data_IF_641823977784
#
_entry.id   IF_641823977784
#
_cell.length_a   1.000
_cell.length_b   1.000
_cell.length_c   1.000
_cell.angle_alpha   90.00
_cell.angle_beta   90.00
_cell.angle_gamma   90.00
#
_symmetry.space_group_name_H-M   'P 1'
#
loop_
_entity.id
_entity.type
_entity.pdbx_description
1 polymer ?
#
# COMPACT_ATOMS: atom_id res chain seq x y z
N UNK A 1 -10.38 15.38 -24.99
CA UNK A 1 -9.29 15.42 -24.20
C UNK A 1 -9.38 17.39 -23.96
N UNK A 2 -9.71 17.50 -22.69
CA UNK A 2 -9.34 19.06 -21.96
C UNK A 2 -8.64 19.49 -21.13
N UNK A 3 -7.46 20.52 -21.73
CA UNK A 3 -7.05 21.35 -20.91
C UNK A 3 -7.32 22.47 -20.82
N UNK A 4 -7.49 22.76 -19.43
CA UNK A 4 -8.10 24.36 -19.08
C UNK A 4 -7.00 24.75 -17.80
N UNK A 5 -5.97 25.76 -18.46
CA UNK A 5 -5.65 27.03 -17.96
C UNK A 5 -6.22 28.01 -17.02
N UNK A 6 -6.05 28.46 -16.20
CA UNK A 6 -6.86 29.55 -15.00
C UNK A 6 -6.11 29.95 -13.94
N UNK A 7 -6.92 30.44 -13.04
CA UNK A 7 -6.69 31.47 -12.07
C UNK A 7 -7.43 30.89 -10.97
N UNK A 8 -7.79 30.54 -9.85
CA UNK A 8 -8.59 30.40 -8.43
C UNK A 8 -8.02 31.10 -7.20
N UNK A 9 -8.47 32.38 -7.14
CA UNK A 9 -7.59 33.11 -6.20
C UNK A 9 -5.95 34.06 -6.59
N UNK A 10 -4.68 33.65 -5.83
CA UNK A 10 -3.94 33.86 -5.88
C UNK A 10 -3.09 32.55 -7.04
N UNK A 11 -3.68 31.71 -7.01
CA UNK A 11 -3.28 30.27 -7.23
C UNK A 11 -3.50 30.40 -9.23
N UNK A 12 -2.53 29.90 -10.05
CA UNK A 12 -2.72 29.82 -11.22
C UNK A 12 -2.68 27.73 -11.26
N UNK A 13 -3.93 27.55 -12.05
CA UNK A 13 -4.03 25.81 -12.19
C UNK A 13 -4.18 26.04 -13.50
N UNK A 14 -3.63 24.07 -13.78
CA UNK A 14 -3.34 23.75 -15.31
C UNK A 14 -4.56 21.98 -14.91
N UNK A 15 -6.01 22.42 -15.73
CA UNK A 15 -6.27 20.91 -15.45
C UNK A 15 -6.55 20.22 -16.63
N UNK A 16 -5.82 19.03 -16.80
CA UNK A 16 -5.83 17.71 -17.55
C UNK A 16 -6.91 16.92 -17.18
N UNK A 17 -7.71 16.94 -18.15
CA UNK A 17 -8.88 15.72 -17.78
C UNK A 17 -9.71 15.73 -19.06
N UNK A 18 -9.87 14.30 -19.09
CA UNK A 18 -10.46 13.08 -20.16
C UNK A 18 -12.27 12.84 -19.58
N UNK A 19 -12.81 13.16 -20.22
CA UNK A 19 -14.27 12.51 -19.63
C UNK A 19 -14.87 11.25 -20.72
N UNK A 20 -15.83 10.71 -20.40
CA UNK A 20 -16.08 9.65 -21.07
C UNK A 20 -16.85 10.11 -22.28
N UNK A 21 -15.96 9.43 -23.58
CA UNK A 21 -16.72 9.97 -24.90
C UNK A 21 -17.32 8.70 -25.77
N UNK A 22 -18.36 8.82 -26.63
CA UNK A 22 -19.08 7.60 -26.96
C UNK A 22 -18.61 7.27 -28.18
N UNK A 23 -17.58 7.81 -28.91
CA UNK A 23 -16.67 8.03 -29.76
C UNK A 23 -15.20 8.05 -29.23
N UNK A 24 -14.42 7.12 -29.98
CA UNK A 24 -12.81 7.30 -30.03
C UNK A 24 -12.08 6.80 -31.32
N UNK A 25 -10.80 7.64 -31.41
CA UNK A 25 -10.16 7.18 -32.54
C UNK A 25 -9.38 5.82 -31.73
N UNK A 26 -8.98 5.43 -32.55
CA UNK A 26 -7.91 3.67 -32.50
C UNK A 26 -7.00 3.81 -33.93
N UNK A 27 -5.83 4.04 -33.29
CA UNK A 27 -4.60 4.29 -34.13
C UNK A 27 -3.44 3.63 -33.35
N UNK A 28 -3.67 2.43 -34.39
CA UNK A 28 -2.39 1.56 -34.35
C UNK A 28 -1.23 1.56 -35.48
N UNK A 29 0.10 1.48 -34.51
CA UNK A 29 1.07 1.94 -35.44
C UNK A 29 1.78 0.66 -35.92
N UNK A 30 1.86 0.53 -37.04
CA UNK A 30 2.47 -0.83 -37.01
C UNK A 30 4.02 -0.43 -37.99
N UNK A 31 4.45 -1.71 -38.41
CA UNK A 31 6.26 -1.36 -38.89
C UNK A 31 6.25 -0.61 -40.18
N UNK A 32 5.18 -0.76 -41.12
CA UNK A 32 4.83 -0.52 -42.11
C UNK A 32 3.28 0.53 -42.73
N UNK A 33 2.45 0.77 -41.35
CA UNK A 33 1.16 1.45 -41.79
C UNK A 33 0.73 2.00 -40.58
N UNK A 34 0.06 3.11 -40.75
CA UNK A 34 -0.78 3.68 -39.85
C UNK A 34 -2.41 3.53 -39.93
N UNK A 35 -2.69 2.09 -39.06
CA UNK A 35 -4.12 1.63 -38.83
C UNK A 35 -4.85 3.13 -37.98
N UNK A 36 -6.15 3.94 -38.51
CA UNK A 36 -6.85 4.94 -37.93
C UNK A 36 -8.22 4.25 -37.87
N UNK A 37 -8.99 4.25 -36.81
CA UNK A 37 -10.58 3.51 -37.17
C UNK A 37 -10.92 4.72 -35.99
N UNK A 38 -12.34 4.96 -36.57
CA UNK A 38 -13.28 5.83 -35.95
C UNK A 38 -14.23 4.74 -35.01
N UNK A 39 -14.30 4.21 -33.45
CA UNK A 39 -14.86 3.68 -32.80
C UNK A 39 -16.65 4.07 -32.22
N UNK A 40 -17.12 4.42 -32.61
CA UNK A 40 -18.30 5.05 -32.56
C UNK A 40 -19.68 4.38 -31.21
N UNK A 41 -18.70 3.04 -30.82
CA UNK A 41 -19.00 2.18 -29.37
C UNK A 41 -18.43 1.98 -28.64
N UNK A 42 -17.31 3.32 -28.03
CA UNK A 42 -16.70 2.94 -26.72
C UNK A 42 -17.54 2.49 -25.75
N UNK A 43 -18.07 1.15 -25.20
CA UNK A 43 -19.00 1.34 -24.05
C UNK A 43 -18.35 1.45 -22.58
N UNK A 44 -18.98 2.57 -22.24
CA UNK A 44 -18.51 2.70 -20.91
C UNK A 44 -19.36 2.82 -20.08
N UNK A 45 -19.75 2.21 -18.69
CA UNK A 45 -20.85 2.26 -17.98
C UNK A 45 -21.69 3.55 -17.04
N UNK A 46 -20.67 4.58 -17.21
CA UNK A 46 -21.13 5.57 -16.26
C UNK A 46 -20.74 7.10 -16.34
N UNK A 47 -21.71 7.95 -16.92
CA UNK A 47 -21.45 9.41 -16.87
C UNK A 47 -20.52 10.09 -15.71
N UNK A 48 -20.62 9.85 -14.92
CA UNK A 48 -19.60 9.89 -13.98
C UNK A 48 -18.30 10.07 -13.63
N UNK A 49 -17.69 9.16 -14.98
CA UNK A 49 -16.57 8.61 -14.85
C UNK A 49 -15.66 9.18 -15.61
N UNK A 50 -14.37 9.88 -14.92
CA UNK A 50 -13.99 11.14 -15.49
C UNK A 50 -12.64 10.65 -14.98
N UNK A 51 -11.41 10.76 -15.55
CA UNK A 51 -9.43 10.80 -15.42
C UNK A 51 -9.04 12.42 -14.97
N UNK A 52 -8.85 12.82 -14.44
CA UNK A 52 -8.26 14.19 -14.25
C UNK A 52 -6.98 14.34 -13.36
N UNK A 53 -5.71 15.22 -14.06
CA UNK A 53 -4.65 16.03 -13.19
C UNK A 53 -4.76 17.37 -12.63
N UNK A 54 -4.45 17.90 -11.80
CA UNK A 54 -4.57 19.24 -11.49
C UNK A 54 -2.97 19.30 -10.55
N UNK A 55 -2.61 20.23 -11.91
CA UNK A 55 -1.23 21.03 -11.21
C UNK A 55 -1.43 22.33 -11.19
N UNK A 56 -1.36 22.83 -9.33
CA UNK A 56 -1.88 24.58 -9.41
C UNK A 56 -0.54 24.93 -8.24
N UNK A 57 0.11 26.10 -8.44
CA UNK A 57 1.27 27.00 -8.03
C UNK A 57 0.70 28.58 -8.15
N UNK A 58 0.87 29.27 -7.44
CA UNK A 58 0.93 31.06 -7.19
C UNK A 58 2.15 30.96 -7.87
N UNK A 59 3.22 30.59 -8.38
CA UNK A 59 4.46 30.96 -9.06
C UNK A 59 4.34 30.30 -10.47
N UNK A 60 4.04 30.66 -11.36
CA UNK A 60 4.37 30.24 -12.76
C UNK A 60 5.52 29.94 -13.19
N UNK A 61 6.69 30.13 -12.41
CA UNK A 61 8.27 30.03 -12.70
C UNK A 61 9.21 29.43 -11.84
N UNK A 62 8.63 28.87 -11.05
CA UNK A 62 8.90 28.21 -9.66
C UNK A 62 8.57 26.93 -9.28
N UNK A 63 6.70 27.21 -9.64
CA UNK A 63 5.86 25.85 -9.49
C UNK A 63 5.40 25.01 -9.74
N UNK A 64 4.89 24.46 -9.97
CA UNK A 64 3.72 22.85 -10.76
C UNK A 64 4.74 21.87 -10.41
N UNK A 65 5.61 21.59 -9.57
CA UNK A 65 6.31 20.52 -9.29
C UNK A 65 5.44 19.56 -8.70
N UNK A 66 4.22 19.69 -7.88
CA UNK A 66 3.37 18.95 -7.44
C UNK A 66 1.84 19.09 -8.55
N UNK A 67 1.79 17.42 -8.09
CA UNK A 67 0.38 17.67 -8.98
C UNK A 67 -0.91 16.37 -8.26
N UNK A 68 -2.48 16.55 -8.54
CA UNK A 68 -3.06 15.47 -7.88
C UNK A 68 -3.94 14.74 -8.95
N UNK A 69 -3.80 13.62 -8.71
CA UNK A 69 -4.47 12.42 -10.06
C UNK A 69 -5.78 12.83 -9.56
N UNK A 70 -6.62 12.33 -10.29
CA UNK A 70 -8.03 11.23 -9.81
C UNK A 70 -8.47 10.22 -11.35
N UNK A 71 -8.87 9.39 -10.70
CA UNK A 71 -9.41 8.29 -11.98
C UNK A 71 -10.83 7.70 -11.14
N UNK A 72 -11.92 8.14 -11.74
CA UNK A 72 -13.12 7.91 -10.90
C UNK A 72 -13.27 6.69 -11.95
N UNK A 73 -12.80 6.05 -13.25
CA UNK A 73 -13.70 5.25 -13.94
C UNK A 73 -13.17 3.44 -13.89
N UNK A 74 -11.99 3.81 -13.19
CA UNK A 74 -11.75 2.77 -12.19
C UNK A 74 -12.73 2.27 -10.87
N UNK A 75 -13.60 1.09 -10.98
CA UNK A 75 -14.05 1.04 -9.79
C UNK A 75 -13.12 0.36 -8.90
N UNK A 76 -11.75 0.50 -8.46
CA UNK A 76 -10.79 0.39 -7.94
C UNK A 76 -11.31 0.17 -6.24
N UNK A 77 -11.53 -0.68 -5.19
CA UNK A 77 -11.53 -0.34 -4.03
C UNK A 77 -10.01 -0.03 -3.13
N UNK A 78 -8.89 0.26 -3.95
CA UNK A 78 -7.74 0.50 -3.73
C UNK A 78 -7.09 1.95 -3.77
N UNK A 79 -8.58 2.98 -4.88
CA UNK A 79 -8.47 3.98 -5.51
C UNK A 79 -7.12 3.89 -6.28
N UNK A 80 -6.41 3.09 -7.07
CA UNK A 80 -5.43 3.11 -7.83
C UNK A 80 -5.86 3.96 -8.83
N UNK A 81 -5.51 4.83 -9.52
CA UNK A 81 -5.16 5.42 -11.09
C UNK A 81 -4.05 4.90 -11.88
N UNK A 82 -4.59 4.58 -12.97
CA UNK A 82 -4.60 4.17 -14.15
C UNK A 82 -2.83 5.07 -14.46
N UNK A 83 -1.57 4.03 -14.53
CA UNK A 83 -0.48 4.48 -14.65
C UNK A 83 -0.55 5.35 -16.29
N UNK A 84 -1.13 5.06 -16.87
CA UNK A 84 -0.88 5.90 -18.08
C UNK A 84 -1.45 7.50 -17.95
N UNK A 85 -2.21 7.84 -16.75
CA UNK A 85 -2.59 8.96 -15.98
C UNK A 85 -1.78 9.87 -15.41
N UNK A 86 -0.54 8.68 -14.71
CA UNK A 86 0.71 9.36 -13.78
C UNK A 86 2.11 9.92 -14.68
N UNK A 87 2.62 8.30 -14.78
CA UNK A 87 3.41 8.13 -15.35
C UNK A 87 3.70 8.17 -17.20
N UNK A 88 2.91 7.67 -17.68
CA UNK A 88 2.98 7.96 -19.27
C UNK A 88 2.28 8.57 -20.15
N UNK A 89 1.22 9.77 -19.39
CA UNK A 89 1.18 10.21 -20.46
C UNK A 89 1.48 11.58 -19.72
N UNK A 90 1.15 12.40 -18.49
CA UNK A 90 1.57 13.65 -17.64
C UNK A 90 3.55 13.34 -17.47
N UNK A 91 4.14 12.42 -17.50
CA UNK A 91 5.89 11.81 -17.05
C UNK A 91 6.15 12.30 -16.25
N UNK A 92 4.61 12.26 -15.00
CA UNK A 92 5.27 12.67 -13.80
C UNK A 92 4.92 11.37 -12.61
N UNK A 93 5.67 11.71 -11.33
CA UNK A 93 5.86 10.17 -10.35
C UNK A 93 5.32 10.86 -9.51
N UNK A 94 4.99 9.52 -8.68
CA UNK A 94 4.27 9.66 -7.53
C UNK A 94 5.16 9.91 -5.97
N UNK A 95 5.01 10.75 -5.35
CA UNK A 95 5.62 12.08 -4.58
C UNK A 95 6.78 11.21 -3.24
N UNK A 96 6.15 9.90 -3.06
CA UNK A 96 6.73 9.24 -1.93
C UNK A 96 7.59 8.08 -3.19
N UNK A 97 8.76 8.02 -2.63
CA UNK A 97 9.65 6.86 -3.36
C UNK A 97 9.33 6.03 -2.32
N UNK A 98 9.55 4.61 -3.15
CA UNK A 98 9.09 3.15 -2.66
C UNK A 98 9.58 2.85 -1.18
N UNK A 99 10.91 3.48 -0.94
CA UNK A 99 11.60 2.89 0.30
C UNK A 99 10.81 4.14 0.92
N UNK A 100 10.86 5.28 1.00
CA UNK A 100 10.15 6.19 2.01
C UNK A 100 9.21 5.82 2.51
N UNK A 101 7.75 5.19 1.41
CA UNK A 101 6.94 4.97 1.83
C UNK A 101 6.19 3.90 2.49
N UNK A 102 7.31 2.54 2.44
CA UNK A 102 7.50 1.76 3.05
C UNK A 102 7.78 2.20 4.62
N UNK A 103 9.02 2.99 4.33
CA UNK A 103 9.58 3.19 5.62
C UNK A 103 8.38 3.43 6.96
N UNK A 104 7.79 4.33 6.45
CA UNK A 104 6.72 5.22 7.22
C UNK A 104 5.48 3.97 7.76
N UNK A 105 5.01 3.38 6.11
CA UNK A 105 3.84 2.35 6.54
C UNK A 105 4.30 1.34 7.83
N UNK A 106 5.91 1.09 7.94
CA UNK A 106 6.58 -0.02 8.94
C UNK A 106 6.14 0.79 9.76
N UNK A 107 7.26 1.73 10.34
CA UNK A 107 7.01 2.23 11.62
C UNK A 107 5.46 2.50 12.23
N UNK A 108 4.55 3.07 11.53
CA UNK A 108 3.27 2.98 11.69
C UNK A 108 2.29 1.98 12.42
N UNK A 109 2.73 0.42 11.49
CA UNK A 109 2.41 -1.12 11.60
C UNK A 109 2.88 -1.21 13.21
N UNK A 110 4.66 -0.76 14.01
CA UNK A 110 5.16 -1.06 14.80
C UNK A 110 4.58 -0.44 15.60
N UNK A 111 4.04 0.62 15.62
CA UNK A 111 3.59 1.83 16.52
C UNK A 111 2.21 1.72 16.82
N UNK A 112 1.12 0.86 16.04
CA UNK A 112 -0.02 0.31 16.13
C UNK A 112 0.00 -0.88 17.20
N UNK A 113 0.97 -1.88 16.61
CA UNK A 113 1.20 -3.33 16.88
C UNK A 113 1.57 -2.91 18.35
N UNK A 114 2.29 -1.63 18.97
CA UNK A 114 3.11 -2.00 20.58
C UNK A 114 1.80 -0.81 21.33
N UNK A 115 1.04 -0.12 20.56
CA UNK A 115 -0.10 0.82 21.27
C UNK A 115 -1.37 -0.12 21.39
N UNK A 116 -1.72 -1.18 20.44
CA UNK A 116 -3.60 -1.66 20.32
C UNK A 116 -3.06 -3.19 21.36
N UNK A 117 -4.69 -3.45 21.69
CA UNK A 117 -4.75 -4.08 22.57
C UNK A 117 -4.51 -5.00 21.55
N UNK A 118 -4.20 -7.18 22.18
CA UNK A 118 -3.65 -8.04 22.08
C UNK A 118 -4.43 -8.61 20.59
N UNK A 119 -5.72 -8.77 20.37
CA UNK A 119 -6.86 -8.76 19.17
C UNK A 119 -5.94 -8.18 18.17
N UNK A 120 -6.32 -6.84 18.61
CA UNK A 120 -4.93 -5.84 17.38
C UNK A 120 -4.29 -5.82 17.04
N UNK A 121 -3.20 -6.61 18.01
CA UNK A 121 -2.03 -6.79 17.66
C UNK A 121 -1.60 -8.15 16.82
N UNK A 122 -2.61 -8.83 17.37
CA UNK A 122 -2.12 -10.37 16.26
C UNK A 122 -2.76 -10.24 15.21
N UNK A 123 -3.67 -9.67 14.89
CA UNK A 123 -4.50 -9.06 13.47
C UNK A 123 -2.95 -8.23 12.74
N UNK A 124 -2.67 -7.03 13.07
CA UNK A 124 -1.62 -6.36 12.70
C UNK A 124 -0.53 -7.11 12.33
N UNK A 125 -0.23 -8.11 13.32
CA UNK A 125 1.52 -9.05 12.86
C UNK A 125 1.10 -9.81 12.02
N UNK A 126 -0.32 -10.61 12.19
CA UNK A 126 -0.35 -11.42 10.68
C UNK A 126 -0.71 -10.73 9.51
N UNK A 127 -0.83 -9.82 9.17
CA UNK A 127 -0.68 -8.71 7.86
C UNK A 127 0.64 -8.34 7.87
N UNK A 128 1.23 -7.88 9.08
CA UNK A 128 2.82 -7.63 8.38
C UNK A 128 3.60 -8.97 7.85
N UNK A 129 2.95 -10.69 8.18
CA UNK A 129 3.75 -11.45 7.47
C UNK A 129 3.29 -11.61 6.42
N UNK A 130 1.88 -11.52 6.01
CA UNK A 130 1.25 -11.42 4.55
C UNK A 130 1.53 -10.34 3.46
N UNK A 131 2.12 -9.42 4.09
CA UNK A 131 2.66 -7.98 3.27
C UNK A 131 3.85 -8.26 2.32
N UNK A 132 4.40 -9.77 2.30
CA UNK A 132 5.19 -9.95 1.28
C UNK A 132 4.55 -10.17 0.17
N UNK A 133 3.15 -10.43 0.03
CA UNK A 133 2.44 -10.49 -1.12
C UNK A 133 2.06 -9.47 -1.86
N UNK A 134 1.97 -8.00 -0.96
CA UNK A 134 1.97 -6.82 -1.92
C UNK A 134 2.91 -6.12 -2.73
N UNK A 135 4.22 -6.89 -2.91
CA UNK A 135 5.18 -6.35 -3.66
C UNK A 135 4.95 -5.87 -4.49
N UNK A 136 5.27 -4.74 -5.52
CA UNK A 136 5.41 -3.96 -6.51
C UNK A 136 3.88 -3.43 -6.95
N UNK A 137 2.99 -3.43 -5.50
CA UNK A 137 1.56 -2.92 -5.41
C UNK A 137 1.46 -0.98 -4.94
N UNK A 138 0.63 -0.54 -5.46
CA UNK A 138 0.57 0.78 -5.28
C UNK A 138 -0.39 0.90 -4.07
N UNK A 139 0.32 1.57 -2.74
CA UNK A 139 -0.79 1.66 -1.36
C UNK A 139 -0.35 2.61 -0.96
N UNK A 140 -1.20 2.88 -0.46
CA UNK A 140 -1.26 4.10 1.18
C UNK A 140 -1.23 3.21 2.19
N UNK A 141 -0.60 4.04 3.50
CA UNK A 141 -1.12 3.62 5.12
C UNK A 141 -2.26 2.93 4.86
N UNK A 142 -3.54 3.71 4.54
CA UNK A 142 -5.26 3.13 4.78
C UNK A 142 -5.60 2.33 3.96
N UNK A 143 -5.05 2.08 2.62
CA UNK A 143 -5.39 1.13 1.48
C UNK A 143 -4.25 0.16 1.85
N UNK A 144 -3.05 -0.44 2.80
CA UNK A 144 -2.82 -1.54 3.34
C UNK A 144 -4.04 -2.54 4.26
N UNK A 145 -4.59 -1.05 4.72
CA UNK A 145 -5.35 -1.96 5.79
C UNK A 145 -6.72 -2.54 5.06
N UNK A 146 -6.79 -2.32 3.63
CA UNK A 146 -8.14 -2.79 2.75
C UNK A 146 -7.58 -4.02 2.23
N UNK A 147 -6.41 -4.02 1.64
CA UNK A 147 -5.89 -5.34 1.25
C UNK A 147 -5.71 -6.41 1.46
N UNK A 148 -5.22 -6.28 2.96
CA UNK A 148 -4.94 -6.64 4.22
C UNK A 148 -6.42 -7.26 4.82
N UNK A 149 -7.53 -6.88 4.43
CA UNK A 149 -8.96 -7.04 4.94
C UNK A 149 -8.81 -6.82 6.57
N UNK A 150 -8.21 -6.15 7.15
CA UNK A 150 -8.24 -5.37 8.51
C UNK A 150 -9.25 -5.51 9.32
N UNK A 151 -9.60 -5.65 10.30
CA UNK A 151 -11.05 -4.76 11.05
C UNK A 151 -11.06 -3.47 11.28
N UNK A 152 -12.07 -2.57 11.65
CA UNK A 152 -12.44 -1.18 11.17
C UNK A 152 -11.10 -0.73 12.74
N UNK A 153 -10.82 -1.85 13.51
CA UNK A 153 -10.20 -1.35 14.88
C UNK A 153 -8.76 -1.15 14.29
N UNK A 154 -8.46 -2.00 13.55
CA UNK A 154 -7.08 -2.18 13.26
C UNK A 154 -6.71 -1.38 12.01
N UNK A 155 -7.39 -1.30 11.15
CA UNK A 155 -7.35 0.22 10.36
C UNK A 155 -7.04 1.17 11.31
N UNK A 156 -8.26 1.88 12.09
CA UNK A 156 -8.02 2.85 12.75
C UNK A 156 -6.73 3.41 13.76
N UNK A 157 -5.92 2.14 14.19
CA UNK A 157 -5.05 1.98 15.09
C UNK A 157 -3.60 2.52 13.97
N UNK A 158 -3.30 1.60 13.03
CA UNK A 158 -2.39 1.85 11.70
C UNK A 158 -3.05 3.72 11.21
N UNK A 159 -4.16 4.40 11.16
CA UNK A 159 -4.41 5.43 10.56
C UNK A 159 -3.80 6.47 11.92
N UNK A 160 -4.11 6.16 13.16
CA UNK A 160 -3.91 6.76 14.04
C UNK A 160 -2.35 7.30 14.21
N UNK A 161 -1.16 6.01 13.59
CA UNK A 161 0.12 6.45 13.56
C UNK A 161 0.40 6.54 12.52
N UNK A 162 -0.18 7.23 11.36
CA UNK A 162 0.48 8.10 10.68
C UNK A 162 0.49 9.38 11.15
N UNK A 163 1.17 10.37 11.34
CA UNK A 163 1.34 11.59 11.91
C UNK A 163 0.64 12.73 11.21
N UNK A 164 0.29 12.60 10.49
CA UNK A 164 -0.86 13.49 9.41
C UNK A 164 -2.24 12.40 8.46
N UNK A 165 -3.40 13.01 8.37
CA UNK A 165 -4.12 12.23 7.29
C UNK A 165 -3.61 12.09 6.22
N UNK A 166 -2.51 13.16 5.52
CA UNK A 166 -2.35 13.21 4.22
C UNK A 166 -1.09 12.47 4.35
N UNK A 167 -0.87 11.70 5.10
CA UNK A 167 0.68 10.95 5.38
C UNK A 167 -0.37 9.21 4.83
N UNK A 168 -1.34 9.50 5.87
CA UNK A 168 -2.46 8.01 5.62
C UNK A 168 -2.60 7.95 4.42
N UNK A 169 -2.69 8.86 3.25
CA UNK A 169 -3.26 8.66 2.22
C UNK A 169 -2.16 8.84 0.93
N UNK A 170 -0.97 9.12 1.40
CA UNK A 170 -0.03 9.46 0.72
C UNK A 170 0.54 7.87 -0.26
N UNK A 171 0.06 7.96 -1.36
CA UNK A 171 0.49 6.62 -2.00
C UNK A 171 2.18 6.33 -2.41
N UNK A 172 2.31 4.91 -2.45
CA UNK A 172 3.97 4.56 -2.91
C UNK A 172 3.67 3.12 -3.32
N UNK A 173 5.05 3.08 -3.90
CA UNK A 173 4.71 1.45 -4.34
C UNK A 173 5.62 0.82 -2.92
N UNK A 174 5.13 -0.40 -2.83
CA UNK A 174 5.34 -1.24 -2.01
C UNK A 174 6.82 -1.98 -1.88
N UNK A 175 7.77 -1.70 -0.96
CA UNK A 175 9.02 -2.09 -1.41
C UNK A 175 9.20 -3.44 -0.43
N UNK A 176 9.18 -4.46 -0.71
CA UNK A 176 9.06 -5.74 0.30
C UNK A 176 10.55 -6.21 1.05
N UNK A 177 11.74 -5.15 0.19
CA UNK A 177 12.66 -5.52 1.19
C UNK A 177 13.07 -4.36 2.41
N UNK A 178 13.09 -3.20 1.66
CA UNK A 178 12.76 -2.16 2.79
C UNK A 178 11.54 -3.00 4.14
N UNK A 179 10.92 -3.38 3.62
CA UNK A 179 9.89 -3.27 4.79
C UNK A 179 10.32 -4.73 5.83
N UNK A 180 10.79 -5.61 4.80
CA UNK A 180 11.31 -6.83 6.05
C UNK A 180 12.66 -6.61 6.81
N UNK A 181 13.39 -5.54 6.07
CA UNK A 181 14.25 -5.12 7.01
C UNK A 181 14.15 -4.23 8.07
N UNK A 182 12.74 -3.72 8.31
CA UNK A 182 12.24 -2.35 9.23
C UNK A 182 11.52 -3.44 10.30
N UNK A 183 10.45 -4.28 9.15
CA UNK A 183 9.72 -5.62 10.36
C UNK A 183 10.26 -6.79 10.24
N UNK A 184 11.03 -6.79 10.84
CA UNK A 184 11.26 -8.50 10.73
C UNK A 184 10.54 -9.30 11.67
N UNK A 185 9.57 -10.19 11.83
CA UNK A 185 8.85 -11.29 12.60
C UNK A 185 9.99 -12.50 12.44
N UNK A 186 10.33 -13.19 13.30
CA UNK A 186 10.68 -14.84 13.01
C UNK A 186 9.50 -15.32 13.67
N UNK A 187 9.11 -16.18 12.89
CA UNK A 187 8.40 -17.45 13.36
C UNK A 187 9.27 -19.00 13.08
N UNK A 188 8.75 -19.76 14.02
CA UNK A 188 9.44 -21.26 13.91
C UNK A 188 8.22 -22.20 14.41
N UNK A 189 8.63 -22.98 13.52
CA UNK A 189 7.26 -24.32 13.59
C UNK A 189 8.01 -25.39 14.02
N UNK A 190 7.54 -26.00 15.16
CA UNK A 190 7.99 -27.54 15.40
C UNK A 190 7.20 -28.38 15.21
N UNK A 191 8.08 -29.43 14.82
CA UNK A 191 7.62 -31.05 14.64
C UNK A 191 6.88 -31.42 15.65
N UNK A 192 6.31 -30.98 16.51
CA UNK A 192 4.81 -31.27 17.61
C UNK A 192 3.91 -30.00 17.21
N UNK A 193 3.66 -29.32 16.11
CA UNK A 193 3.22 -28.42 15.29
C UNK A 193 2.60 -26.99 16.16
N UNK A 194 3.40 -26.69 17.48
CA UNK A 194 3.61 -25.66 18.27
C UNK A 194 4.33 -24.52 17.30
N UNK A 195 3.96 -23.05 17.25
CA UNK A 195 4.67 -22.36 16.17
C UNK A 195 4.79 -21.24 17.39
N UNK A 196 6.00 -20.58 16.83
CA UNK A 196 6.53 -19.47 18.26
C UNK A 196 7.06 -18.36 16.93
N UNK A 197 6.45 -17.18 17.36
CA UNK A 197 6.29 -15.58 16.70
C UNK A 197 6.32 -14.62 17.39
N UNK A 198 7.74 -13.90 17.31
CA UNK A 198 8.00 -12.34 17.94
C UNK A 198 8.66 -11.77 17.13
N UNK A 199 8.64 -10.47 17.22
CA UNK A 199 9.84 -9.67 16.41
C UNK A 199 10.77 -10.18 16.92
N UNK A 200 12.54 -10.06 15.16
CA UNK A 200 13.14 -10.75 14.98
C UNK A 200 14.04 -10.25 16.14
N UNK A 201 13.88 -9.11 16.58
CA UNK A 201 14.87 -8.53 16.97
C UNK A 201 15.17 -8.53 18.36
N UNK A 202 13.97 -9.42 19.24
CA UNK A 202 13.53 -9.75 20.54
C UNK A 202 13.60 -11.50 20.26
N UNK A 203 13.45 -12.17 19.78
CA UNK A 203 12.67 -13.29 19.75
C UNK A 203 13.77 -14.49 20.38
N UNK A 204 15.07 -13.94 20.09
CA UNK A 204 16.36 -14.62 21.30
C UNK A 204 15.93 -14.39 22.69
N UNK A 205 15.74 -13.42 22.69
CA UNK A 205 15.39 -12.84 24.28
C UNK A 205 14.05 -13.30 24.68
N UNK A 206 13.09 -13.35 23.82
CA UNK A 206 11.49 -13.88 24.40
C UNK A 206 11.64 -15.28 24.28
N UNK A 207 12.14 -16.13 23.69
CA UNK A 207 12.17 -17.13 23.64
C UNK A 207 14.04 -18.36 24.38
N UNK A 208 14.22 -18.78 24.67
CA UNK A 208 15.41 -19.45 25.21
C UNK A 208 15.31 -20.47 24.34
N UNK A 209 16.28 -20.92 24.00
CA UNK A 209 16.51 -22.18 23.07
C UNK A 209 17.38 -23.22 23.38
N UNK A 210 17.41 -24.84 23.75
CA UNK A 210 18.20 -25.55 24.51
C UNK A 210 18.33 -26.53 23.28
N UNK A 211 19.53 -26.81 22.98
CA UNK A 211 19.67 -28.07 21.79
C UNK A 211 19.92 -29.41 22.70
N UNK A 212 18.43 -30.26 22.54
CA UNK A 212 19.28 -31.44 23.08
C UNK A 212 19.69 -32.84 22.66
N UNK A 213 20.82 -32.48 22.65
CA UNK A 213 21.74 -33.57 22.46
C UNK A 213 23.45 -33.13 21.59
N UNK A 214 24.12 -34.40 20.91
CA UNK A 214 25.39 -33.50 20.22
C UNK A 214 24.94 -33.90 18.81
N UNK A 215 24.37 -34.02 18.17
CA UNK A 215 23.83 -34.32 16.29
C UNK A 215 23.24 -32.84 15.78
N UNK A 216 23.60 -32.24 15.27
CA UNK A 216 23.13 -30.54 14.38
C UNK A 216 21.83 -30.29 14.21
N UNK A 217 21.24 -31.78 13.76
CA UNK A 217 20.01 -31.50 13.66
C UNK A 217 18.97 -32.45 14.76
N UNK A 218 19.31 -31.82 15.60
CA UNK A 218 18.16 -32.82 16.97
C UNK A 218 17.51 -31.92 17.36
N UNK A 219 16.20 -32.53 18.08
CA UNK A 219 14.70 -31.85 19.78
C UNK A 219 15.91 -30.20 19.70
N UNK A 220 15.16 -29.05 19.43
CA UNK A 220 15.07 -28.24 19.97
C UNK A 220 14.44 -27.75 21.87
N UNK A 221 14.42 -27.40 22.42
CA UNK A 221 13.70 -27.10 23.75
C UNK A 221 13.63 -25.58 23.60
N UNK A 222 12.68 -24.74 23.50
CA UNK A 222 12.18 -23.62 23.59
C UNK A 222 11.46 -23.49 24.84
N UNK A 223 11.94 -22.28 25.48
CA UNK A 223 11.01 -22.36 26.83
C UNK A 223 11.33 -20.38 26.77
N UNK A 224 10.07 -20.46 27.33
CA UNK A 224 9.83 -19.14 27.67
C UNK A 224 8.72 -18.28 28.74
N UNK A 225 8.78 -16.90 29.18
CA UNK A 225 7.95 -16.49 30.61
C UNK A 225 7.45 -15.23 30.73
N UNK A 226 5.83 -15.17 30.92
CA UNK A 226 5.34 -14.29 30.63
C UNK A 226 4.08 -14.23 31.43
N UNK A 227 3.24 -13.05 31.37
CA UNK A 227 2.05 -13.08 32.07
C UNK A 227 0.76 -13.40 30.87
N UNK A 228 0.02 -14.67 31.10
CA UNK A 228 -1.21 -14.84 29.61
C UNK A 228 -1.74 -13.81 30.01
N UNK A 229 -1.48 -12.81 28.53
CA UNK A 229 -2.62 -11.43 28.53
C UNK A 229 -3.86 -11.70 28.00
N UNK A 230 -3.69 -13.37 27.39
CA UNK A 230 -4.91 -13.81 26.70
C UNK A 230 -4.82 -15.49 26.21
N UNK A 231 -6.52 -15.70 26.11
CA UNK A 231 -5.98 -17.33 25.72
C UNK A 231 -7.08 -17.65 24.81
N UNK A 232 -7.19 -17.91 23.58
CA UNK A 232 -7.85 -18.30 22.29
C UNK A 232 -7.72 -19.40 22.11
N UNK A 233 -8.54 -20.59 21.96
CA UNK A 233 -9.42 -21.98 21.26
C UNK A 233 -9.45 -21.41 20.10
N UNK A 234 -9.04 -22.03 19.06
CA UNK A 234 -9.52 -22.73 17.74
C UNK A 234 -9.76 -23.63 17.71
N UNK A 235 -10.77 -24.03 16.83
CA UNK A 235 -11.27 -25.41 16.50
C UNK A 235 -9.90 -26.21 15.48
N UNK A 236 -9.34 -27.35 15.78
CA UNK A 236 -8.30 -27.68 14.31
C UNK A 236 -9.30 -27.90 13.46
N UNK A 237 -9.17 -27.24 12.14
CA UNK A 237 -9.55 -27.58 10.97
C UNK A 237 -8.55 -28.93 10.12
#
# INVERSE_FOLDING_TARGET
MFVIAGREGASHKIVISRFPTDSAIYVDEGARALTVEFLERVFMKNKASYKAVLYADRSLRAGFWNGRAVDKQLNDPAGQSSDYWISDFPLSEISATPAHGTRRLAEALKGAVRKSPLEIKQELTAAATLAGNLAGQRLSISTFGDYLRLSQQAREALIREAKTPRAAEEQFEFDPREFRNRIAYKSLELDNGAVLTAESSIFDDVFQRRVLGDKPDQLMEFSTRGRVLNEKLKVAQ
#
